data_IF_428313853682
#
_entry.id   IF_428313853682
#
_cell.length_a   1.000
_cell.length_b   1.000
_cell.length_c   1.000
_cell.angle_alpha   90.00
_cell.angle_beta   90.00
_cell.angle_gamma   90.00
#
_symmetry.space_group_name_H-M   'P 1'
#
loop_
_entity.id
_entity.type
_entity.pdbx_description
1 polymer ?
#
# COMPACT_ATOMS: atom_id res chain seq x y z
N UNK A 1 -23.70 -16.25 -1.83
CA UNK A 1 -25.03 -16.71 -1.98
C UNK A 1 -24.97 -18.15 -2.95
N UNK A 2 -24.47 -17.81 -3.93
CA UNK A 2 -24.57 -18.59 -5.26
C UNK A 2 -23.62 -19.98 -5.23
N UNK A 3 -22.69 -19.66 -4.93
CA UNK A 3 -21.70 -20.75 -4.49
C UNK A 3 -22.09 -22.11 -4.16
N UNK A 4 -23.16 -21.47 -2.73
CA UNK A 4 -23.91 -22.17 -1.53
C UNK A 4 -25.16 -23.24 -2.22
N UNK A 5 -25.47 -22.36 -2.87
CA UNK A 5 -26.44 -23.21 -3.71
C UNK A 5 -26.36 -24.35 -4.74
N UNK A 6 -25.27 -24.19 -5.60
CA UNK A 6 -24.27 -24.48 -6.35
C UNK A 6 -23.60 -25.62 -6.05
N UNK A 7 -23.40 -25.94 -4.57
CA UNK A 7 -23.05 -27.01 -3.91
C UNK A 7 -23.97 -27.84 -3.19
N UNK A 8 -25.37 -27.60 -2.93
CA UNK A 8 -26.24 -28.12 -2.42
C UNK A 8 -26.72 -29.05 -3.72
N UNK A 9 -26.86 -28.36 -4.31
CA UNK A 9 -27.58 -28.98 -5.43
C UNK A 9 -26.78 -29.74 -6.54
N UNK A 10 -25.59 -29.93 -6.60
CA UNK A 10 -24.66 -30.75 -6.75
C UNK A 10 -24.56 -32.07 -5.97
N UNK A 11 -24.52 -32.30 -4.79
CA UNK A 11 -24.82 -33.82 -3.73
C UNK A 11 -26.14 -33.64 -4.02
N UNK A 12 -27.31 -33.04 -4.54
CA UNK A 12 -28.58 -33.38 -4.47
C UNK A 12 -28.75 -34.66 -5.76
N UNK A 13 -27.89 -33.53 -7.13
CA UNK A 13 -27.77 -34.53 -7.92
C UNK A 13 -27.20 -35.65 -8.52
N UNK A 14 -26.04 -35.76 -7.51
CA UNK A 14 -24.96 -36.96 -7.44
C UNK A 14 -25.94 -38.19 -6.68
N UNK A 15 -26.52 -37.92 -5.69
CA UNK A 15 -27.54 -38.46 -5.00
C UNK A 15 -28.99 -39.43 -6.07
N UNK A 16 -29.41 -38.50 -6.50
CA UNK A 16 -30.57 -38.83 -8.02
C UNK A 16 -29.60 -39.69 -8.58
N UNK A 17 -28.13 -39.16 -9.15
CA UNK A 17 -27.89 -40.29 -10.09
C UNK A 17 -27.43 -41.78 -9.62
N UNK A 18 -26.94 -41.94 -8.56
CA UNK A 18 -26.82 -43.12 -7.37
C UNK A 18 -28.13 -43.92 -7.70
N UNK A 19 -29.22 -43.40 -7.35
CA UNK A 19 -30.67 -43.74 -7.28
C UNK A 19 -31.45 -44.52 -8.45
N UNK A 20 -31.10 -43.63 -9.59
CA UNK A 20 -31.83 -43.93 -10.63
C UNK A 20 -30.73 -45.28 -11.22
N UNK A 21 -29.51 -45.41 -11.07
CA UNK A 21 -28.76 -46.58 -11.28
C UNK A 21 -29.07 -47.38 -11.07
N UNK A 22 -29.59 -47.54 -9.36
CA UNK A 22 -29.94 -48.94 -8.52
C UNK A 22 -31.50 -49.09 -9.14
N UNK A 23 -32.57 -48.24 -9.06
CA UNK A 23 -33.68 -48.58 -9.95
C UNK A 23 -33.15 -49.32 -11.45
N UNK A 24 -32.61 -48.93 -11.80
CA UNK A 24 -32.43 -49.78 -13.28
C UNK A 24 -31.55 -50.75 -12.97
N UNK A 25 -30.82 -51.17 -12.08
CA UNK A 25 -30.26 -52.56 -11.80
C UNK A 25 -31.29 -53.68 -11.15
N UNK A 26 -32.39 -53.10 -10.24
CA UNK A 26 -33.40 -53.58 -9.88
C UNK A 26 -34.57 -54.26 -11.24
N UNK A 27 -34.97 -52.93 -11.27
CA UNK A 27 -35.67 -53.42 -12.89
C UNK A 27 -35.07 -54.61 -13.78
N UNK A 28 -33.77 -54.88 -14.31
CA UNK A 28 -33.33 -55.62 -14.74
C UNK A 28 -32.83 -56.78 -14.33
N UNK A 29 -33.42 -57.39 -13.77
CA UNK A 29 -32.85 -58.32 -12.52
C UNK A 29 -33.06 -59.43 -12.97
N UNK A 30 -33.36 -60.01 -13.99
CA UNK A 30 -33.38 -61.42 -15.02
C UNK A 30 -32.23 -62.28 -14.68
N UNK A 31 -32.56 -63.02 -13.58
CA UNK A 31 -31.69 -63.93 -13.26
C UNK A 31 -30.36 -63.56 -11.95
N UNK A 32 -31.27 -62.95 -11.27
CA UNK A 32 -30.58 -62.50 -9.71
C UNK A 32 -30.54 -63.58 -9.06
N UNK A 33 -29.54 -64.16 -7.99
CA UNK A 33 -29.52 -65.02 -7.19
C UNK A 33 -29.26 -64.19 -5.57
N UNK A 34 -29.61 -64.94 -4.60
CA UNK A 34 -29.68 -64.41 -3.44
C UNK A 34 -28.40 -63.02 -2.70
N UNK A 35 -27.24 -63.66 -3.12
CA UNK A 35 -26.34 -62.66 -3.31
C UNK A 35 -26.11 -61.59 -4.12
N UNK A 36 -26.48 -61.49 -4.53
CA UNK A 36 -26.67 -60.33 -5.77
C UNK A 36 -27.75 -59.06 -5.01
N UNK A 37 -28.60 -59.52 -4.23
CA UNK A 37 -29.59 -58.68 -3.59
C UNK A 37 -29.20 -58.24 -2.08
N UNK A 38 -28.07 -58.92 -1.79
CA UNK A 38 -27.51 -58.76 -0.08
C UNK A 38 -26.26 -57.56 -0.43
N UNK A 39 -25.09 -57.57 -1.97
CA UNK A 39 -24.70 -56.76 -2.48
C UNK A 39 -24.87 -55.60 -3.04
N UNK A 40 -26.73 -55.82 -3.63
CA UNK A 40 -27.25 -54.25 -3.74
C UNK A 40 -27.62 -53.44 -2.48
N UNK A 41 -28.29 -54.34 -1.00
CA UNK A 41 -28.43 -53.71 -0.07
C UNK A 41 -27.06 -53.06 0.71
N UNK A 42 -26.15 -53.75 0.56
CA UNK A 42 -24.76 -52.76 0.75
C UNK A 42 -24.28 -51.79 0.34
N UNK A 43 -24.76 -51.88 -1.17
CA UNK A 43 -23.97 -50.51 -1.78
C UNK A 43 -25.11 -49.46 -1.62
N UNK A 44 -26.36 -49.78 -1.29
CA UNK A 44 -27.16 -48.72 -0.84
C UNK A 44 -27.12 -48.02 0.34
N UNK A 45 -26.70 -48.64 1.52
CA UNK A 45 -26.21 -48.48 2.75
C UNK A 45 -25.22 -47.38 2.54
N UNK A 46 -24.06 -48.27 2.12
CA UNK A 46 -22.92 -46.96 1.59
C UNK A 46 -23.06 -45.41 1.09
N UNK A 47 -24.33 -45.47 -0.53
CA UNK A 47 -24.59 -44.50 -0.65
C UNK A 47 -25.09 -43.43 0.23
N UNK A 48 -26.07 -43.93 1.27
CA UNK A 48 -26.93 -42.97 2.38
C UNK A 48 -25.88 -42.72 2.69
N UNK A 49 -24.70 -43.46 3.43
CA UNK A 49 -23.97 -42.68 4.23
C UNK A 49 -23.14 -42.08 3.95
N UNK A 50 -22.54 -41.91 2.73
CA UNK A 50 -21.82 -41.31 1.37
C UNK A 50 -22.46 -39.78 1.52
N UNK A 51 -23.55 -39.78 1.33
CA UNK A 51 -24.37 -38.73 1.66
C UNK A 51 -24.81 -38.03 2.68
N UNK A 52 -25.31 -38.33 3.71
CA UNK A 52 -24.37 -38.02 5.01
C UNK A 52 -23.24 -37.66 5.43
N UNK A 53 -22.49 -38.16 4.80
CA UNK A 53 -21.26 -37.61 5.20
C UNK A 53 -20.68 -36.46 4.48
N UNK A 54 -21.42 -36.39 3.26
CA UNK A 54 -21.93 -34.91 1.95
C UNK A 54 -22.36 -33.33 2.42
N UNK A 55 -23.42 -33.83 3.26
CA UNK A 55 -24.16 -32.71 3.93
C UNK A 55 -23.50 -32.58 5.37
N UNK A 56 -22.83 -33.44 5.98
CA UNK A 56 -22.58 -32.85 7.08
C UNK A 56 -21.38 -31.99 7.17
N UNK A 57 -20.19 -32.79 5.61
CA UNK A 57 -19.44 -31.38 5.37
C UNK A 57 -19.71 -30.39 4.90
N UNK A 58 -20.84 -30.02 3.89
CA UNK A 58 -21.88 -28.83 3.71
C UNK A 58 -22.56 -28.34 4.72
N UNK A 59 -23.08 -28.31 5.64
CA UNK A 59 -23.19 -27.85 6.91
C UNK A 59 -21.93 -26.93 7.57
N UNK A 60 -21.12 -27.81 7.97
CA UNK A 60 -19.60 -27.59 8.24
C UNK A 60 -19.38 -26.30 7.53
N UNK A 61 -18.86 -26.64 5.97
CA UNK A 61 -18.56 -25.58 5.46
C UNK A 61 -19.23 -23.77 5.13
N UNK A 62 -20.61 -24.34 5.10
CA UNK A 62 -21.82 -23.22 5.02
C UNK A 62 -22.56 -22.52 6.01
N UNK A 63 -22.02 -23.58 7.57
CA UNK A 63 -22.46 -22.74 8.77
C UNK A 63 -21.86 -20.95 8.94
N UNK A 64 -22.54 -20.05 9.90
CA UNK A 64 -22.80 -19.19 9.90
C UNK A 64 -21.04 -18.75 10.47
N UNK A 65 -21.05 -19.71 11.25
CA UNK A 65 -19.32 -19.42 11.90
C UNK A 65 -18.15 -19.74 10.97
N UNK A 66 -18.54 -20.58 10.07
CA UNK A 66 -17.41 -21.02 9.11
C UNK A 66 -17.19 -19.38 8.65
N UNK A 67 -18.38 -19.07 7.84
CA UNK A 67 -18.51 -18.24 6.86
C UNK A 67 -17.53 -16.59 7.83
N UNK A 68 -17.90 -16.48 9.10
CA UNK A 68 -17.42 -15.22 9.78
C UNK A 68 -15.98 -15.90 9.98
N UNK A 69 -15.35 -16.99 10.55
CA UNK A 69 -13.83 -17.18 10.77
C UNK A 69 -13.09 -17.09 9.09
N UNK A 70 -14.12 -16.97 7.93
CA UNK A 70 -13.44 -16.80 6.65
C UNK A 70 -13.12 -15.34 6.46
N UNK A 71 -14.33 -14.84 6.65
CA UNK A 71 -14.52 -13.36 6.64
C UNK A 71 -13.03 -12.69 7.68
N UNK A 72 -13.25 -13.05 8.43
CA UNK A 72 -12.27 -12.68 9.90
C UNK A 72 -10.35 -13.26 9.02
N UNK A 73 -10.49 -14.37 8.63
CA UNK A 73 -9.04 -14.44 8.15
C UNK A 73 -8.98 -14.19 7.34
N UNK A 74 -9.53 -13.38 6.13
CA UNK A 74 -9.42 -12.70 5.00
C UNK A 74 -9.18 -10.95 5.07
N UNK A 75 -10.00 -10.89 6.57
CA UNK A 75 -9.64 -9.50 6.68
C UNK A 75 -8.36 -9.51 7.59
N UNK A 76 -7.90 -10.65 8.47
CA UNK A 76 -6.79 -10.56 9.02
C UNK A 76 -5.53 -10.52 7.82
N UNK A 77 -5.84 -11.09 6.47
CA UNK A 77 -4.84 -11.54 5.96
C UNK A 77 -4.48 -9.67 4.92
N UNK A 78 -5.56 -9.27 4.52
CA UNK A 78 -6.00 -8.11 4.16
C UNK A 78 -4.79 -6.84 5.06
N UNK A 79 -5.12 -7.09 6.63
CA UNK A 79 -4.39 -5.85 7.09
C UNK A 79 -3.21 -6.47 7.66
N UNK A 80 -2.70 -7.95 7.59
CA UNK A 80 -1.01 -8.32 7.97
C UNK A 80 -0.69 -8.02 6.47
N UNK A 81 -1.36 -7.60 5.17
CA UNK A 81 -0.70 -7.22 3.49
C UNK A 81 -0.15 -6.20 4.01
N UNK A 82 -1.56 -5.37 4.49
CA UNK A 82 -1.20 -3.57 4.37
C UNK A 82 -0.52 -3.56 5.16
N UNK A 83 -0.46 -4.24 6.83
CA UNK A 83 1.04 -3.93 7.66
C UNK A 83 2.18 -4.17 7.02
N UNK A 84 2.27 -5.00 6.32
CA UNK A 84 3.61 -5.23 5.22
C UNK A 84 4.35 -4.27 4.63
N UNK A 85 3.45 -4.40 3.80
CA UNK A 85 3.55 -3.22 2.74
C UNK A 85 3.88 -1.53 3.27
N UNK A 86 3.26 -1.32 4.47
CA UNK A 86 3.15 0.11 5.43
C UNK A 86 4.35 0.13 5.46
N UNK A 87 5.21 -0.60 5.81
CA UNK A 87 6.89 -0.65 6.25
C UNK A 87 7.65 -0.19 4.97
N UNK A 88 7.05 -0.81 3.77
CA UNK A 88 7.93 -0.38 2.41
C UNK A 88 7.28 1.57 2.29
N UNK A 89 8.66 1.86 2.22
CA UNK A 89 8.96 3.77 2.33
C UNK A 89 8.36 3.71 0.86
N UNK A 90 7.26 5.03 0.80
CA UNK A 90 6.62 5.47 -0.43
C UNK A 90 5.97 4.53 -0.98
N UNK A 91 5.21 3.55 -0.56
CA UNK A 91 3.78 2.37 -0.89
C UNK A 91 2.80 3.08 -0.87
N UNK A 92 2.06 2.46 -1.45
CA UNK A 92 0.79 3.13 -1.52
C UNK A 92 -0.05 2.56 -0.13
N UNK A 93 0.35 1.43 0.70
CA UNK A 93 0.11 0.91 1.79
C UNK A 93 0.55 2.49 2.91
N UNK A 94 1.72 2.79 2.62
CA UNK A 94 2.78 4.07 3.37
C UNK A 94 1.65 5.25 3.47
N UNK A 95 1.59 5.84 1.79
CA UNK A 95 0.70 6.40 1.57
C UNK A 95 -0.58 6.75 2.09
N UNK A 96 -1.36 5.73 2.21
CA UNK A 96 -2.61 5.73 3.01
C UNK A 96 -2.28 6.28 4.40
N UNK A 97 -1.51 5.27 5.04
CA UNK A 97 -0.85 5.03 6.22
C UNK A 97 -1.14 6.99 6.57
N UNK A 98 -0.63 7.61 6.13
CA UNK A 98 -0.56 9.29 6.42
C UNK A 98 -1.75 9.69 5.72
N UNK A 99 -2.37 9.24 5.43
CA UNK A 99 -3.51 9.91 4.46
C UNK A 99 -3.14 10.82 3.80
N UNK A 100 -2.38 10.28 3.00
CA UNK A 100 -1.22 11.49 1.75
C UNK A 100 -1.78 11.33 0.62
N UNK A 101 -2.10 12.65 -0.41
CA UNK A 101 -2.62 12.57 -1.42
C UNK A 101 -1.52 12.25 -2.32
N UNK A 102 -0.17 13.03 -2.30
CA UNK A 102 0.70 12.65 -3.07
C UNK A 102 1.96 12.37 -1.83
N UNK A 103 3.44 11.31 -2.96
CA UNK A 103 4.66 11.03 -2.75
C UNK A 103 5.38 11.10 -3.75
N UNK A 104 6.10 11.70 -2.96
CA UNK A 104 7.48 11.83 -4.15
C UNK A 104 8.66 11.55 -3.48
N UNK A 105 9.83 10.65 -4.68
CA UNK A 105 11.17 10.22 -3.93
C UNK A 105 12.17 11.52 -4.36
N UNK A 106 12.83 12.25 -3.62
CA UNK A 106 13.79 13.54 -4.04
C UNK A 106 14.96 13.29 -2.86
N UNK A 107 15.68 14.12 -3.35
CA UNK A 107 17.53 13.90 -2.61
C UNK A 107 17.16 15.06 -2.17
N UNK A 108 17.44 14.79 -0.50
CA UNK A 108 17.85 15.83 0.91
C UNK A 108 18.99 16.94 0.03
N UNK A 109 18.47 18.33 0.68
CA UNK A 109 19.94 19.18 0.71
C UNK A 109 20.15 19.22 1.53
N UNK A 110 19.05 20.05 2.41
CA UNK A 110 19.60 21.44 3.55
C UNK A 110 18.32 21.24 4.14
N UNK A 111 18.26 21.18 5.44
CA UNK A 111 17.31 21.53 6.41
C UNK A 111 16.50 20.79 7.33
N UNK A 112 16.91 19.58 6.55
CA UNK A 112 16.50 17.77 8.18
C UNK A 112 17.90 17.59 8.71
N UNK A 113 17.89 16.87 9.94
CA UNK A 113 18.81 16.25 10.33
C UNK A 113 19.13 14.73 9.55
N UNK A 114 19.07 14.97 8.40
CA UNK A 114 19.67 14.02 7.79
C UNK A 114 20.84 14.29 6.48
N UNK A 115 21.88 13.46 6.22
CA UNK A 115 22.90 13.85 5.10
C UNK A 115 22.65 14.67 3.95
N UNK A 116 23.31 15.65 3.31
CA UNK A 116 23.23 15.87 2.28
C UNK A 116 23.23 14.88 0.88
N UNK A 117 22.13 15.03 -0.12
CA UNK A 117 22.44 14.25 -1.35
C UNK A 117 21.77 12.57 -0.96
N UNK A 118 20.93 12.77 0.15
CA UNK A 118 20.11 11.61 0.52
C UNK A 118 18.81 10.92 -0.15
N UNK A 119 18.48 10.36 0.19
CA UNK A 119 17.20 10.11 -1.16
C UNK A 119 15.98 9.93 -0.11
N UNK A 120 15.03 10.69 0.04
CA UNK A 120 14.04 10.96 0.96
C UNK A 120 12.50 10.40 0.74
N UNK A 121 11.50 10.40 1.39
CA UNK A 121 10.12 10.47 0.44
C UNK A 121 9.79 11.52 0.99
N UNK A 122 8.96 12.25 0.34
CA UNK A 122 7.88 13.42 0.54
C UNK A 122 6.40 13.35 0.79
N UNK A 123 5.53 13.20 1.58
CA UNK A 123 4.06 13.21 1.65
C UNK A 123 3.58 14.23 1.61
N UNK A 124 2.63 14.59 0.75
CA UNK A 124 2.12 15.70 1.00
C UNK A 124 0.33 15.44 1.80
N UNK A 125 0.54 15.64 2.80
CA UNK A 125 -0.73 15.41 4.02
C UNK A 125 -2.48 16.63 3.73
N UNK A 126 -3.08 16.81 4.20
CA UNK A 126 -4.00 17.11 4.34
C UNK A 126 -3.45 18.70 5.15
N UNK A 127 -3.28 18.37 6.41
CA UNK A 127 -2.59 19.27 7.59
C UNK A 127 -1.28 19.50 7.87
N UNK A 128 -0.22 18.46 7.40
CA UNK A 128 1.39 19.00 6.75
C UNK A 128 1.66 18.26 5.77
N UNK A 129 3.23 17.96 5.99
CA UNK A 129 3.98 17.54 4.93
C UNK A 129 5.25 16.43 5.57
N UNK A 130 5.35 15.12 5.36
CA UNK A 130 5.59 14.46 6.44
C UNK A 130 7.10 13.72 5.35
N UNK A 131 8.31 13.99 5.80
CA UNK A 131 9.52 14.17 5.32
C UNK A 131 10.17 12.56 6.16
N UNK A 132 10.46 11.80 5.68
CA UNK A 132 10.87 10.28 5.92
C UNK A 132 12.00 9.62 5.07
N UNK A 133 12.40 9.26 5.95
CA UNK A 133 13.84 8.28 5.96
C UNK A 133 14.15 7.50 6.42
N UNK A 134 14.47 5.88 5.83
CA UNK A 134 14.66 4.76 7.07
C UNK A 134 13.65 5.02 8.31
N UNK A 135 14.36 5.38 9.18
CA UNK A 135 13.96 5.25 10.93
C UNK A 135 13.28 6.98 10.95
N UNK A 136 13.50 7.90 10.70
CA UNK A 136 13.79 9.11 10.57
C UNK A 136 12.40 9.42 10.31
N UNK A 137 11.29 10.13 10.64
CA UNK A 137 10.08 10.72 10.08
C UNK A 137 9.91 12.38 10.93
N UNK A 138 9.94 13.07 9.98
CA UNK A 138 9.68 14.49 10.52
C UNK A 138 8.42 14.89 9.91
N UNK A 139 7.80 15.72 10.79
CA UNK A 139 6.50 16.44 10.06
C UNK A 139 6.68 18.03 10.60
N UNK A 140 6.24 18.64 9.45
CA UNK A 140 5.81 19.61 9.33
C UNK A 140 4.45 20.25 9.18
N UNK A 141 4.09 20.64 9.91
CA UNK A 141 2.66 21.13 9.82
C UNK A 141 2.32 22.63 8.59
N UNK A 142 1.27 22.26 8.13
CA UNK A 142 1.26 22.55 6.75
C UNK A 142 0.57 24.46 7.43
N UNK A 143 0.42 24.87 8.39
CA UNK A 143 -0.11 26.18 9.16
C UNK A 143 1.45 26.77 8.93
N UNK A 144 2.62 26.05 9.51
CA UNK A 144 3.73 26.46 9.61
C UNK A 144 4.49 26.93 8.68
N UNK A 145 4.25 26.27 7.10
CA UNK A 145 4.85 26.79 6.05
C UNK A 145 4.27 27.91 5.98
N UNK A 146 5.53 29.23 5.61
CA UNK A 146 5.58 30.35 4.56
C UNK A 146 4.77 30.43 3.16
N UNK A 147 6.06 29.56 3.05
CA UNK A 147 6.14 29.48 1.33
C UNK A 147 7.06 28.17 0.97
N UNK A 148 6.45 27.77 -0.51
CA UNK A 148 6.87 26.46 -1.07
C UNK A 148 7.09 27.08 -2.70
N UNK A 149 8.26 26.56 -2.80
CA UNK A 149 9.04 27.83 -4.06
C UNK A 149 9.96 26.32 -4.79
N UNK A 150 10.17 26.42 -6.00
CA UNK A 150 11.48 25.98 -7.07
C UNK A 150 12.37 26.79 -7.69
N UNK A 151 13.92 27.06 -7.03
CA UNK A 151 14.20 27.73 -8.06
C UNK A 151 15.63 27.20 -7.94
N UNK A 152 16.30 27.93 -9.19
CA UNK A 152 17.43 26.93 -9.54
C UNK A 152 19.06 27.71 -8.45
N UNK A 153 20.00 26.52 -8.99
CA UNK A 153 21.20 27.41 -8.37
C UNK A 153 21.69 28.58 -8.55
N UNK A 154 21.31 29.23 -10.27
CA UNK A 154 21.81 30.64 -10.76
C UNK A 154 21.18 31.19 -10.40
N UNK A 155 19.28 31.15 -10.27
CA UNK A 155 18.39 31.78 -8.72
C UNK A 155 19.26 32.51 -7.66
N UNK A 156 19.50 31.17 -6.93
CA UNK A 156 20.13 31.27 -5.39
C UNK A 156 20.95 32.02 -5.55
N UNK A 157 22.44 31.93 -6.34
CA UNK A 157 23.52 32.43 -6.71
C UNK A 157 23.39 34.30 -6.78
N UNK A 158 22.70 33.93 -7.97
CA UNK A 158 22.40 35.36 -8.01
C UNK A 158 21.93 36.66 -7.09
N UNK A 159 20.73 35.79 -6.24
CA UNK A 159 20.23 36.70 -5.27
C UNK A 159 20.86 36.63 -3.73
N UNK A 160 22.24 35.80 -3.69
CA UNK A 160 22.71 35.63 -2.90
C UNK A 160 24.18 36.72 -2.96
N UNK A 161 24.69 36.98 -4.66
CA UNK A 161 25.39 38.06 -4.88
C UNK A 161 24.97 39.46 -5.00
N UNK A 162 23.35 39.36 -4.86
CA UNK A 162 22.88 41.13 -4.98
C UNK A 162 22.35 41.52 -3.71
N UNK A 163 22.60 40.70 -2.46
CA UNK A 163 22.33 40.71 -1.28
C UNK A 163 23.31 40.73 -0.51
N UNK A 164 24.50 40.67 -0.76
CA UNK A 164 26.04 40.95 -0.20
C UNK A 164 26.38 42.95 -0.55
N UNK A 165 25.10 43.68 -0.88
CA UNK A 165 25.77 45.27 -1.15
C UNK A 165 24.29 45.76 -0.52
N UNK A 166 23.14 44.95 0.02
CA UNK A 166 22.03 45.46 0.57
C UNK A 166 21.27 44.74 2.00
N UNK A 167 22.40 44.54 2.99
CA UNK A 167 21.99 43.98 4.30
C UNK A 167 21.26 44.57 5.20
N UNK A 168 19.60 44.89 4.53
CA UNK A 168 18.67 45.21 6.02
C UNK A 168 17.70 44.02 6.09
N UNK A 169 18.14 43.65 7.48
CA UNK A 169 17.42 42.15 7.82
C UNK A 169 17.02 41.10 7.30
N UNK A 170 18.27 40.54 7.88
CA UNK A 170 18.11 39.52 8.41
C UNK A 170 17.95 37.38 7.39
N UNK A 171 19.78 37.26 7.22
CA UNK A 171 19.71 35.23 7.20
C UNK A 171 19.92 35.47 5.72
N UNK A 172 20.58 34.59 5.77
CA UNK A 172 21.06 33.99 4.53
C UNK A 172 20.36 33.41 3.67
N UNK A 173 20.06 34.04 2.48
CA UNK A 173 18.98 33.61 1.47
C UNK A 173 19.33 32.37 1.48
N UNK A 174 17.70 31.56 2.09
CA UNK A 174 17.67 30.11 2.42
C UNK A 174 18.82 29.17 2.71
N UNK A 175 19.30 29.77 3.87
CA UNK A 175 19.78 29.33 5.18
C UNK A 175 21.14 28.19 4.42
N UNK A 176 21.11 27.26 5.19
CA UNK A 176 21.94 26.28 4.86
C UNK A 176 22.24 26.00 3.23
N UNK A 177 20.69 25.78 2.78
CA UNK A 177 21.17 25.70 1.36
C UNK A 177 22.04 26.99 0.28
N UNK A 178 21.76 28.29 0.52
CA UNK A 178 22.59 29.13 -0.15
C UNK A 178 23.78 29.46 0.35
N UNK A 179 24.48 29.17 1.14
CA UNK A 179 25.57 28.62 1.89
C UNK A 179 26.59 27.67 1.28
N UNK A 180 25.59 26.38 0.13
CA UNK A 180 26.42 25.36 -0.48
C UNK A 180 26.09 25.84 -1.87
N UNK A 181 25.47 26.61 -2.33
CA UNK A 181 25.37 27.13 -3.98
C UNK A 181 25.98 28.59 -3.95
N UNK A 182 25.84 29.14 -2.95
CA UNK A 182 26.71 30.54 -2.82
C UNK A 182 28.27 30.54 -2.33
N UNK A 183 28.61 29.24 -1.70
CA UNK A 183 30.26 29.10 -1.67
C UNK A 183 30.51 28.14 -2.64
N UNK A 184 30.16 27.88 -3.42
CA UNK A 184 30.48 27.38 -5.01
C UNK A 184 31.07 28.54 -5.77
N UNK A 185 31.99 29.46 -5.72
CA UNK A 185 31.97 30.57 -6.12
C UNK A 185 33.25 30.06 -7.45
N UNK A 186 32.73 29.29 -7.76
CA UNK A 186 33.35 28.96 -9.37
C UNK A 186 32.43 28.58 -10.63
N UNK A 187 32.77 29.14 -11.79
CA UNK A 187 31.82 29.23 -12.99
C UNK A 187 31.32 27.35 -13.07
N UNK A 188 30.04 27.45 -12.90
CA UNK A 188 29.80 26.12 -13.28
C UNK A 188 29.88 25.54 -14.95
N UNK A 189 31.54 25.04 -15.13
CA UNK A 189 31.22 24.91 -16.46
C UNK A 189 30.21 23.16 -17.01
N UNK A 190 29.43 23.11 -15.58
CA UNK A 190 28.42 22.29 -16.14
C UNK A 190 27.09 23.08 -16.94
N UNK A 191 26.68 22.78 -17.99
CA UNK A 191 25.57 23.14 -18.99
C UNK A 191 24.16 23.13 -17.76
N UNK A 192 23.96 21.66 -17.04
CA UNK A 192 23.15 21.23 -16.11
C UNK A 192 22.54 22.28 -15.04
N UNK A 193 21.67 23.02 -15.04
CA UNK A 193 20.90 24.11 -14.41
C UNK A 193 20.23 23.09 -13.26
N UNK A 194 20.61 23.20 -11.99
CA UNK A 194 19.70 22.77 -10.98
C UNK A 194 18.44 22.96 -10.21
N UNK A 195 17.54 22.11 -9.91
CA UNK A 195 16.55 22.83 -9.64
C UNK A 195 16.25 22.16 -7.97
N UNK A 196 15.50 23.47 -7.37
CA UNK A 196 15.69 22.73 -6.00
C UNK A 196 14.17 23.26 -5.58
N UNK A 197 13.43 22.43 -4.52
CA UNK A 197 12.32 22.52 -3.86
C UNK A 197 12.71 23.21 -2.76
N UNK A 198 11.98 24.12 -2.30
CA UNK A 198 12.16 24.51 -0.78
C UNK A 198 10.84 25.00 -0.28
N UNK A 199 10.89 24.46 0.92
CA UNK A 199 10.00 25.09 1.74
C UNK A 199 10.63 26.07 3.02
N UNK A 200 9.68 26.96 3.24
CA UNK A 200 9.67 28.26 3.84
C UNK A 200 9.32 28.40 5.12
N UNK A 201 9.13 27.98 6.58
CA UNK A 201 8.61 27.59 7.47
C UNK A 201 8.97 28.21 8.87
N UNK A 202 7.63 28.99 9.33
CA UNK A 202 8.00 29.47 10.57
C UNK A 202 8.32 28.30 12.01
N UNK A 203 9.55 28.64 12.83
CA UNK A 203 10.40 27.78 13.59
C UNK A 203 10.69 28.46 14.94
N UNK A 204 9.15 28.65 16.12
CA UNK A 204 10.00 29.63 17.33
C UNK A 204 9.92 30.94 16.70
N UNK A 205 9.53 32.00 16.00
CA UNK A 205 9.60 33.57 15.61
C UNK A 205 10.93 33.22 14.59
N UNK A 206 11.51 32.29 13.98
CA UNK A 206 12.83 32.41 12.96
C UNK A 206 12.13 31.76 11.67
N UNK A 207 12.17 31.90 10.34
CA UNK A 207 12.28 31.28 9.18
C UNK A 207 13.43 30.44 9.09
N UNK A 208 13.10 29.35 9.11
CA UNK A 208 13.71 27.84 8.67
C UNK A 208 13.42 27.79 7.37
N UNK A 209 14.26 26.83 6.49
CA UNK A 209 14.40 26.31 5.34
C UNK A 209 14.47 24.51 5.13
N UNK A 210 13.65 24.42 4.39
CA UNK A 210 14.00 22.34 3.94
C UNK A 210 13.79 22.56 2.68
N UNK A 211 14.89 21.56 1.98
CA UNK A 211 15.63 21.89 0.51
C UNK A 211 15.79 20.37 0.19
N UNK A 212 15.21 20.52 -1.12
CA UNK A 212 15.13 19.36 -1.94
C UNK A 212 15.83 19.55 -3.05
N UNK A 213 16.70 18.61 -3.65
CA UNK A 213 16.92 18.29 -5.12
C UNK A 213 16.05 17.83 -6.55
N UNK A 214 15.47 19.18 -7.03
CA UNK A 214 14.38 18.11 -8.39
C UNK A 214 14.24 18.26 -9.37
N UNK A 215 16.29 18.90 -10.23
CA UNK A 215 16.63 19.24 -11.55
C UNK A 215 15.57 17.95 -12.31
N UNK A 216 15.71 16.55 -12.29
CA UNK A 216 14.98 15.66 -13.05
C UNK A 216 13.37 15.82 -11.91
N UNK A 217 12.04 16.32 -12.42
CA UNK A 217 11.21 16.42 -12.11
C UNK A 217 10.26 14.92 -11.43
N UNK A 218 10.03 14.95 -10.38
CA UNK A 218 9.91 13.50 -9.52
C UNK A 218 8.63 12.92 -9.86
N UNK A 219 8.60 11.60 -10.14
CA UNK A 219 7.24 10.71 -10.17
C UNK A 219 6.48 11.05 -8.93
N UNK A 220 5.47 11.63 -9.01
CA UNK A 220 4.27 11.03 -8.03
C UNK A 220 3.96 9.57 -8.21
N UNK A 221 4.35 8.94 -7.10
CA UNK A 221 3.97 7.56 -6.55
C UNK A 221 2.48 7.59 -6.63
#
# INVERSE_FOLDING_TARGET
MVKKVLHLIAITLVGFYFLYGLTNMFLNSKGYEGADYLVSIILLVLIVLFEGFLIKLYKRAYSAEAIEARKQREAAKKKQQFEAESKVLGSKSRQQLFNADLCIKVKHMAGLPVAEGAEIFVYRCKDKIVFERSQATIELNINKVIDILIKTDVEIQKSWVSDAGKAIAGNNLFGSLGAIIGGEAKEKTSTIIEKYLIFAYEKNGEIKYISMEVTNEPNAN
#
